data_IF_875343594584
#
_entry.id   IF_875343594584
#
_cell.length_a   1.000
_cell.length_b   1.000
_cell.length_c   1.000
_cell.angle_alpha   90.00
_cell.angle_beta   90.00
_cell.angle_gamma   90.00
#
_symmetry.space_group_name_H-M   'P 1'
#
loop_
_entity.id
_entity.type
_entity.pdbx_description
1 polymer ?
#
# COMPACT_ATOMS: atom_id res chain seq x y z
N UNK A 1 42.74 17.47 -15.79
CA UNK A 1 41.96 17.66 -14.75
C UNK A 1 40.08 17.08 -15.28
N UNK A 2 40.11 15.83 -15.19
CA UNK A 2 38.54 15.64 -15.39
C UNK A 2 36.99 16.64 -14.57
N UNK A 3 36.22 17.19 -14.82
CA UNK A 3 35.45 17.46 -13.50
C UNK A 3 34.75 16.35 -14.02
N UNK A 4 34.75 16.03 -12.51
CA UNK A 4 33.79 14.79 -11.68
C UNK A 4 32.26 15.38 -12.48
N UNK A 5 31.70 14.62 -12.79
CA UNK A 5 29.94 14.84 -12.73
C UNK A 5 29.18 14.73 -11.62
N UNK A 6 29.07 15.49 -11.14
CA UNK A 6 28.13 15.44 -10.04
C UNK A 6 26.52 14.88 -10.71
N UNK A 7 26.70 13.62 -10.05
CA UNK A 7 25.03 13.10 -10.77
C UNK A 7 24.34 14.08 -10.02
N UNK A 8 23.14 14.29 -11.11
CA UNK A 8 22.07 15.12 -11.01
C UNK A 8 21.26 14.36 -9.42
N UNK A 9 21.27 15.28 -8.09
CA UNK A 9 20.20 14.84 -7.03
C UNK A 9 18.95 14.50 -7.43
N UNK A 10 18.80 12.98 -7.30
CA UNK A 10 17.38 12.33 -7.34
C UNK A 10 16.40 13.70 -6.77
N UNK A 11 15.27 13.26 -7.22
CA UNK A 11 13.63 14.26 -6.48
C UNK A 11 13.84 13.35 -5.56
N UNK A 12 12.60 13.71 -4.70
CA UNK A 12 11.73 12.91 -3.47
C UNK A 12 11.14 11.92 -4.70
N UNK A 13 10.25 11.76 -5.45
CA UNK A 13 9.53 11.09 -5.79
C UNK A 13 10.68 10.00 -6.59
N UNK A 14 11.82 9.99 -7.13
CA UNK A 14 12.42 9.38 -7.55
C UNK A 14 12.99 8.60 -6.62
N UNK A 15 13.40 9.06 -5.54
CA UNK A 15 13.88 8.18 -4.21
C UNK A 15 12.99 7.28 -4.34
N UNK A 16 11.41 7.64 -3.54
CA UNK A 16 10.59 7.19 -3.05
C UNK A 16 10.31 6.05 -4.42
N UNK A 17 10.39 5.95 -5.77
CA UNK A 17 10.54 5.26 -6.56
C UNK A 17 11.38 3.59 -6.77
N UNK A 18 12.53 4.41 -6.25
CA UNK A 18 13.51 3.09 -6.04
C UNK A 18 13.23 2.47 -4.78
N UNK A 19 13.04 3.33 -3.19
CA UNK A 19 11.89 2.47 -2.04
C UNK A 19 11.37 1.21 -2.62
N UNK A 20 10.36 1.85 -3.69
CA UNK A 20 9.37 0.97 -3.31
C UNK A 20 9.54 -0.25 -4.62
N UNK A 21 10.15 -0.18 -5.36
CA UNK A 21 11.10 -1.03 -5.97
C UNK A 21 11.80 -2.20 -5.19
N UNK A 22 12.55 -1.43 -4.30
CA UNK A 22 13.54 -2.01 -2.94
C UNK A 22 12.43 -2.63 -2.56
N UNK A 23 11.60 -2.64 -1.58
CA UNK A 23 10.72 -3.48 -1.59
C UNK A 23 9.89 -4.13 -1.96
N UNK A 24 9.61 -3.95 -2.63
CA UNK A 24 8.67 -5.12 -4.36
C UNK A 24 9.71 -6.35 -4.37
N UNK A 25 11.19 -5.91 -4.10
CA UNK A 25 12.00 -7.10 -4.50
C UNK A 25 12.44 -8.39 -3.02
N UNK A 26 12.22 -7.21 -2.02
CA UNK A 26 12.64 -8.03 -0.20
C UNK A 26 11.14 -8.95 -0.36
N UNK A 27 10.18 -8.09 -0.65
CA UNK A 27 8.90 -8.46 -0.48
C UNK A 27 8.99 -10.27 -0.97
N UNK A 28 9.08 -10.07 -1.76
CA UNK A 28 9.42 -11.01 -3.05
C UNK A 28 10.11 -12.39 -2.31
N UNK A 29 11.50 -11.82 -1.96
CA UNK A 29 12.30 -12.76 -1.28
C UNK A 29 12.47 -13.32 -0.12
N UNK A 30 11.51 -12.50 0.60
CA UNK A 30 10.87 -13.06 1.76
C UNK A 30 9.37 -13.81 1.96
N UNK A 31 8.83 -13.67 1.60
CA UNK A 31 7.14 -14.12 1.29
C UNK A 31 7.67 -15.19 0.63
N UNK A 32 8.39 -15.55 -0.79
CA UNK A 32 8.16 -16.19 -1.54
C UNK A 32 6.76 -16.96 -2.28
N UNK A 33 6.68 -18.14 -2.14
CA UNK A 33 5.42 -18.86 -2.12
C UNK A 33 4.45 -18.03 -1.54
N UNK A 34 4.44 -17.38 -0.31
CA UNK A 34 3.30 -17.26 0.56
C UNK A 34 2.86 -16.33 -0.20
N UNK A 35 3.99 -15.12 -0.53
CA UNK A 35 3.21 -13.98 -1.36
C UNK A 35 2.19 -14.06 -2.20
N UNK A 36 0.86 -12.81 -2.13
CA UNK A 36 -0.02 -13.57 -2.90
C UNK A 36 -0.19 -12.08 -3.66
N UNK A 37 -0.19 -10.84 -2.87
CA UNK A 37 -0.31 -9.66 -3.58
C UNK A 37 0.43 -8.63 -2.54
N UNK A 38 0.83 -7.59 -3.17
CA UNK A 38 1.68 -6.58 -2.22
C UNK A 38 0.99 -5.31 -3.24
N UNK A 39 0.58 -4.27 -2.48
CA UNK A 39 -0.07 -3.01 -3.11
C UNK A 39 0.40 -1.79 -2.45
N UNK A 40 1.21 -0.86 -2.66
CA UNK A 40 1.31 0.20 -2.17
C UNK A 40 0.08 1.35 -2.75
N UNK A 41 -0.54 2.46 -1.30
CA UNK A 41 -1.03 3.14 -1.75
C UNK A 41 -0.86 4.24 -0.70
N UNK A 42 -1.73 5.38 -0.57
CA UNK A 42 -1.34 6.52 0.21
C UNK A 42 -0.53 7.71 -0.96
N UNK A 43 0.10 8.38 0.16
CA UNK A 43 0.55 9.51 -0.95
C UNK A 43 1.87 9.12 -1.85
N UNK A 44 2.38 7.53 -1.59
CA UNK A 44 3.19 7.04 -2.57
C UNK A 44 2.73 6.09 -3.77
N UNK A 45 1.78 5.32 -3.33
CA UNK A 45 0.79 5.18 -4.20
C UNK A 45 0.25 6.03 -5.41
N UNK A 46 -0.40 7.35 -4.91
CA UNK A 46 -0.90 8.29 -6.05
C UNK A 46 0.96 8.80 -6.51
N UNK A 47 1.60 8.45 -6.20
CA UNK A 47 3.03 9.00 -6.88
C UNK A 47 3.01 10.74 -6.17
N UNK A 48 2.59 11.23 -5.57
CA UNK A 48 3.02 12.73 -5.16
C UNK A 48 3.20 12.14 -3.67
N UNK A 49 4.76 11.73 -3.30
CA UNK A 49 5.04 11.98 -1.64
C UNK A 49 5.97 12.83 -1.45
N UNK A 50 6.05 13.57 -0.01
CA UNK A 50 6.39 14.36 0.47
C UNK A 50 7.64 13.71 1.20
N UNK A 51 8.48 14.27 1.49
CA UNK A 51 9.93 13.99 2.61
C UNK A 51 9.80 13.25 4.16
N UNK A 52 8.60 13.23 3.97
CA UNK A 52 8.32 12.67 5.97
C UNK A 52 6.67 11.62 5.02
N UNK A 53 6.69 11.79 4.07
CA UNK A 53 5.17 10.32 3.46
C UNK A 53 5.95 9.27 4.03
N UNK A 54 5.35 8.43 5.05
CA UNK A 54 5.12 6.64 4.59
C UNK A 54 4.95 6.31 3.70
N UNK A 55 5.36 4.50 3.87
CA UNK A 55 5.16 3.87 2.63
C UNK A 55 4.12 2.97 3.55
N UNK A 56 3.05 3.34 2.72
CA UNK A 56 1.75 2.33 3.40
C UNK A 56 1.72 1.47 2.01
N UNK A 57 2.00 -0.19 2.46
CA UNK A 57 1.70 -1.16 1.94
C UNK A 57 1.15 -2.43 2.29
N UNK A 58 -0.13 -2.88 1.42
CA UNK A 58 -1.11 -3.68 1.76
C UNK A 58 0.09 -5.18 1.22
N UNK A 59 0.37 -6.25 2.43
CA UNK A 59 0.97 -7.38 2.17
C UNK A 59 -0.27 -8.55 2.71
N UNK A 60 -0.46 -9.16 1.07
CA UNK A 60 -1.09 -10.37 1.01
C UNK A 60 -0.21 -11.84 1.13
N UNK A 61 -0.44 -12.55 2.18
CA UNK A 61 0.02 -13.98 2.24
C UNK A 61 -0.50 -15.01 3.01
N UNK A 62 0.03 -16.04 2.49
CA UNK A 62 -0.75 -16.87 3.12
C UNK A 62 0.47 -18.37 2.98
N UNK A 63 0.65 -18.78 4.27
CA UNK A 63 0.52 -18.87 5.54
C UNK A 63 0.69 -17.35 5.93
N UNK A 64 0.04 -16.72 6.92
CA UNK A 64 0.57 -15.82 8.05
C UNK A 64 0.13 -15.90 9.89
N UNK A 65 1.24 -15.61 10.25
CA UNK A 65 1.08 -15.78 12.00
C UNK A 65 -0.43 -14.95 12.00
N UNK A 66 -0.59 -16.18 13.00
CA UNK A 66 -1.58 -15.43 14.09
C UNK A 66 -1.70 -13.88 14.54
N UNK A 67 -2.74 -12.84 14.57
CA UNK A 67 -2.15 -11.88 15.34
C UNK A 67 -1.29 -10.43 14.68
N UNK A 68 -1.43 -9.36 15.05
CA UNK A 68 -1.05 -8.08 14.42
C UNK A 68 0.64 -8.00 14.51
N UNK A 69 1.05 -8.32 15.91
CA UNK A 69 2.61 -8.53 16.20
C UNK A 69 3.37 -9.58 15.58
N UNK A 70 2.89 -10.85 15.70
CA UNK A 70 3.87 -12.00 14.99
C UNK A 70 3.86 -11.75 13.82
N UNK A 71 2.84 -11.05 12.82
CA UNK A 71 3.20 -10.73 11.89
C UNK A 71 4.26 -9.30 11.45
N UNK A 72 4.03 -8.78 12.14
CA UNK A 72 4.81 -7.20 12.47
C UNK A 72 6.31 -7.82 12.40
N UNK A 73 6.67 -8.87 13.07
CA UNK A 73 7.80 -10.02 13.25
C UNK A 73 8.45 -10.99 12.50
N UNK A 74 7.80 -10.85 11.58
CA UNK A 74 7.67 -11.70 10.23
C UNK A 74 8.35 -10.59 8.99
N UNK A 75 7.64 -9.51 9.21
CA UNK A 75 8.52 -8.50 8.39
C UNK A 75 9.66 -7.95 8.86
N UNK A 76 9.99 -7.69 9.71
CA UNK A 76 11.06 -7.61 10.18
C UNK A 76 12.08 -7.96 9.33
N UNK A 77 12.73 -9.24 9.03
CA UNK A 77 13.16 -9.44 7.93
C UNK A 77 13.42 -8.46 6.43
N UNK A 78 12.50 -7.68 6.07
CA UNK A 78 12.45 -7.28 5.00
C UNK A 78 12.57 -5.74 5.44
N UNK A 79 12.25 -5.23 6.81
CA UNK A 79 12.55 -3.55 6.79
C UNK A 79 14.26 -4.08 7.48
N UNK A 80 14.91 -4.97 8.10
CA UNK A 80 16.05 -4.91 8.18
C UNK A 80 17.03 -4.86 6.67
N UNK A 81 16.58 -5.63 5.96
CA UNK A 81 16.96 -5.57 4.51
C UNK A 81 17.25 -4.39 3.93
N UNK A 82 15.93 -3.46 4.04
CA UNK A 82 15.82 -1.79 3.55
C UNK A 82 16.53 -0.79 4.70
N UNK A 83 16.89 -1.75 5.79
CA UNK A 83 17.72 -0.44 7.01
C UNK A 83 18.70 0.60 5.90
N UNK A 84 19.00 0.22 5.40
CA UNK A 84 20.32 0.47 4.54
C UNK A 84 20.03 1.95 3.98
N UNK A 85 19.01 1.35 3.53
CA UNK A 85 18.49 2.32 2.30
C UNK A 85 17.75 3.59 3.31
N UNK A 86 17.17 3.47 3.80
CA UNK A 86 16.02 4.23 5.12
C UNK A 86 17.26 5.51 5.27
N UNK A 87 18.16 4.81 6.35
CA UNK A 87 19.14 5.73 6.90
C UNK A 87 20.12 6.55 5.47
N UNK A 88 20.24 6.05 4.50
CA UNK A 88 20.48 7.33 2.95
C UNK A 88 19.48 8.03 2.81
N UNK A 89 18.39 8.00 2.96
CA UNK A 89 17.13 8.45 2.58
C UNK A 89 17.13 10.06 3.83
N UNK A 90 17.52 9.05 5.07
CA UNK A 90 17.33 10.37 6.07
C UNK A 90 18.41 11.14 6.50
N UNK A 91 19.71 10.48 5.63
CA UNK A 91 20.85 11.37 5.41
C UNK A 91 20.40 12.55 4.51
N UNK A 92 19.82 12.42 3.41
CA UNK A 92 19.13 13.22 2.08
C UNK A 92 18.26 13.97 2.49
N UNK A 93 17.44 13.81 3.27
CA UNK A 93 16.38 14.54 4.23
C UNK A 93 14.82 14.30 4.13
N UNK A 94 14.87 12.80 3.88
CA UNK A 94 13.57 12.11 3.74
C UNK A 94 13.39 11.13 4.90
N UNK A 95 12.54 11.40 5.43
CA UNK A 95 12.56 10.92 7.23
C UNK A 95 10.84 9.58 6.61
N UNK A 96 11.59 8.73 5.91
CA UNK A 96 10.25 7.73 6.02
C UNK A 96 9.93 6.27 6.97
N UNK A 97 9.02 5.86 7.05
CA UNK A 97 9.03 4.49 7.78
C UNK A 97 7.93 3.72 6.89
N UNK A 98 8.60 2.38 6.75
CA UNK A 98 7.35 1.26 6.29
C UNK A 98 6.32 1.29 6.95
N UNK A 99 5.18 0.89 6.59
CA UNK A 99 3.67 1.12 7.57
C UNK A 99 3.03 -0.20 6.74
N UNK A 100 3.32 -1.14 6.76
CA UNK A 100 2.51 -2.29 6.65
C UNK A 100 1.46 -2.51 7.03
N UNK A 101 0.52 -3.17 6.68
CA UNK A 101 -0.65 -3.76 7.03
C UNK A 101 -0.60 -5.13 6.16
N UNK A 102 -0.81 -6.37 7.00
CA UNK A 102 -0.80 -7.75 6.41
C UNK A 102 -2.40 -8.13 6.35
N UNK A 103 -2.65 -9.06 5.49
CA UNK A 103 -4.12 -9.73 5.20
C UNK A 103 -3.74 -10.91 4.50
N UNK A 104 -4.46 -12.08 5.49
CA UNK A 104 -4.64 -13.70 4.72
C UNK A 104 -5.98 -12.95 3.36
N UNK A 105 -5.65 -14.43 1.98
CA UNK A 105 -6.91 -13.56 1.06
C UNK A 105 -7.79 -14.10 1.47
N UNK A 106 -8.47 -14.81 2.21
CA UNK A 106 -9.50 -14.68 3.31
C UNK A 106 -9.56 -13.87 3.97
N UNK A 107 -9.23 -12.80 4.88
CA UNK A 107 -9.18 -11.42 5.29
C UNK A 107 -9.25 -10.29 4.36
N UNK A 108 -8.77 -10.48 3.25
CA UNK A 108 -8.92 -9.24 2.19
C UNK A 108 -10.74 -9.59 1.47
N UNK A 109 -10.83 -10.97 1.18
CA UNK A 109 -12.29 -11.18 0.93
C UNK A 109 -13.24 -10.49 1.96
N UNK A 110 -13.14 -11.02 3.05
CA UNK A 110 -14.40 -10.62 3.91
C UNK A 110 -14.50 -8.74 3.99
N UNK A 111 -13.60 -8.22 3.25
CA UNK A 111 -14.04 -6.94 3.05
C UNK A 111 -13.19 -6.12 3.78
N UNK A 112 -12.93 -4.34 3.72
CA UNK A 112 -12.37 -3.45 5.02
C UNK A 112 -12.54 -2.09 4.33
N UNK A 113 -13.13 -1.19 5.34
CA UNK A 113 -13.09 0.19 4.77
C UNK A 113 -12.29 0.71 4.14
N UNK A 114 -10.75 -0.06 4.69
CA UNK A 114 -9.08 0.61 4.16
C UNK A 114 -9.09 0.10 2.35
N UNK A 115 -9.98 -0.64 2.01
CA UNK A 115 -9.92 -0.34 0.76
C UNK A 115 -10.26 0.16 -0.25
N UNK A 116 -11.13 1.06 0.24
CA UNK A 116 -11.35 2.54 -0.27
C UNK A 116 -10.22 3.24 -0.63
N UNK A 117 -9.17 3.72 0.10
CA UNK A 117 -7.91 4.18 -0.04
C UNK A 117 -7.32 3.44 -1.35
N UNK A 118 -7.48 2.54 -1.68
CA UNK A 118 -6.99 1.57 -2.45
C UNK A 118 -7.35 1.43 -3.92
N UNK A 119 -8.51 1.91 -4.13
CA UNK A 119 -9.33 1.96 -5.73
C UNK A 119 -8.85 2.81 -6.28
N UNK A 120 -8.38 4.14 -5.93
CA UNK A 120 -7.55 5.22 -6.83
C UNK A 120 -6.17 5.03 -7.04
N UNK A 121 -5.45 4.97 -5.25
CA UNK A 121 -4.58 5.18 -5.04
C UNK A 121 -3.70 3.89 -5.18
N UNK A 122 -4.11 2.58 -5.02
CA UNK A 122 -3.24 1.39 -4.97
C UNK A 122 -2.90 0.93 -6.28
N UNK A 123 -0.83 0.80 -6.17
CA UNK A 123 -0.05 0.60 -6.87
C UNK A 123 0.16 -0.59 -6.51
N UNK A 124 -0.03 -1.76 -7.46
CA UNK A 124 0.05 -3.10 -7.38
C UNK A 124 1.71 -3.37 -7.94
N UNK A 125 2.47 -4.12 -6.43
CA UNK A 125 4.31 -4.18 -6.80
C UNK A 125 3.81 -5.46 -7.19
N UNK A 126 3.15 -6.45 -6.58
CA UNK A 126 2.79 -7.92 -7.12
C UNK A 126 1.32 -8.40 -7.18
N UNK A 127 1.16 -9.20 -7.91
CA UNK A 127 -0.03 -9.94 -7.88
C UNK A 127 0.14 -11.33 -8.69
N UNK A 128 -0.34 -12.33 -7.77
CA UNK A 128 -0.33 -13.39 -7.70
C UNK A 128 -1.48 -13.98 -8.69
N UNK A 129 -1.60 -14.16 -10.32
CA UNK A 129 -2.96 -15.40 -10.22
C UNK A 129 -3.43 -13.73 -10.87
N UNK A 130 -3.40 -12.60 -10.78
CA UNK A 130 -4.41 -11.78 -10.60
C UNK A 130 -5.30 -11.33 -9.33
N UNK A 131 -5.26 -12.02 -7.81
CA UNK A 131 -5.99 -11.88 -6.96
C UNK A 131 -6.27 -10.60 -6.40
N UNK A 132 -5.76 -9.60 -6.48
CA UNK A 132 -5.93 -8.41 -5.92
C UNK A 132 -6.73 -7.87 -6.91
N UNK A 133 -6.20 -7.63 -8.19
CA UNK A 133 -7.05 -7.26 -9.76
C UNK A 133 -8.68 -7.42 -9.43
N UNK A 134 -9.05 -8.83 -9.24
CA UNK A 134 -9.73 -9.43 -9.35
C UNK A 134 -10.91 -8.93 -7.75
N UNK A 135 -10.60 -9.27 -7.10
CA UNK A 135 -10.94 -8.45 -5.69
C UNK A 135 -11.66 -6.96 -5.76
N UNK A 136 -10.40 -6.03 -5.93
CA UNK A 136 -10.45 -4.97 -6.31
C UNK A 136 -11.88 -4.64 -7.33
N UNK A 137 -12.13 -5.34 -8.58
CA UNK A 137 -12.80 -4.99 -9.50
C UNK A 137 -14.17 -5.52 -8.80
N UNK A 138 -14.08 -6.63 -7.85
CA UNK A 138 -15.56 -6.96 -7.51
C UNK A 138 -16.11 -6.60 -6.40
N UNK A 139 -14.50 -5.41 -5.42
CA UNK A 139 -15.01 -4.61 -4.67
C UNK A 139 -15.63 -3.01 -4.82
N UNK A 140 -15.23 -2.28 -6.12
CA UNK A 140 -15.94 -1.53 -7.17
C UNK A 140 -17.46 -1.69 -7.55
N UNK A 141 -17.74 -2.51 -7.74
CA UNK A 141 -18.96 -3.31 -8.82
C UNK A 141 -19.45 -3.57 -7.03
N UNK A 142 -19.13 -3.83 -5.89
CA UNK A 142 -20.37 -4.10 -4.42
C UNK A 142 -20.70 -2.61 -4.62
N UNK A 143 -19.84 -1.19 -4.36
CA UNK A 143 -19.93 0.28 -3.91
C UNK A 143 -20.33 0.73 -5.25
N UNK A 144 -20.89 0.26 -6.26
CA UNK A 144 -21.36 0.72 -7.19
C UNK A 144 -22.69 0.54 -7.09
N UNK A 145 -23.18 -0.65 -7.05
CA UNK A 145 -24.63 -1.45 -6.65
C UNK A 145 -24.91 -0.51 -5.56
N UNK A 146 -24.48 -0.43 -4.46
CA UNK A 146 -24.67 0.36 -3.43
C UNK A 146 -24.98 2.33 -3.37
N UNK A 147 -24.50 2.14 -4.25
CA UNK A 147 -24.50 3.94 -5.06
C UNK A 147 -23.48 4.68 -4.36
N UNK A 148 -22.63 3.89 -4.05
CA UNK A 148 -21.12 4.49 -2.78
C UNK A 148 -21.11 5.68 -4.17
N UNK A 149 -20.41 6.71 -3.19
CA UNK A 149 -19.79 7.50 -4.33
C UNK A 149 -18.55 8.44 -3.08
N UNK A 150 -17.51 9.01 -4.07
CA UNK A 150 -16.01 9.93 -3.13
C UNK A 150 -16.79 10.64 -2.73
N UNK A 151 -17.11 11.77 -1.93
CA UNK A 151 -17.42 12.86 -1.67
C UNK A 151 -16.08 14.07 -1.69
N UNK A 152 -15.76 15.17 -2.63
CA UNK A 152 -14.84 15.81 -2.09
C UNK A 152 -15.07 17.36 -2.04
N UNK A 153 -14.65 17.68 -0.91
CA UNK A 153 -14.64 19.14 -0.30
C UNK A 153 -13.21 19.81 0.03
N UNK A 154 -13.34 20.72 -0.92
CA UNK A 154 -11.39 21.59 -0.79
C UNK A 154 -10.48 20.58 -0.93
N UNK A 155 -9.73 20.56 0.25
CA UNK A 155 -8.61 19.31 0.10
C UNK A 155 -9.20 18.02 0.61
N UNK A 156 -10.30 17.52 1.69
CA UNK A 156 -11.26 16.69 2.31
C UNK A 156 -11.89 16.02 1.20
N UNK A 157 -11.54 14.59 2.19
CA UNK A 157 -12.66 13.49 0.82
C UNK A 157 -13.38 12.61 1.76
N UNK A 158 -14.60 12.35 1.42
CA UNK A 158 -15.40 11.05 2.42
C UNK A 158 -16.04 9.88 1.19
N UNK A 159 -16.15 9.02 1.57
CA UNK A 159 -17.04 7.98 1.08
C UNK A 159 -18.44 8.29 1.81
N UNK A 160 -19.50 8.65 0.52
CA UNK A 160 -20.87 8.15 1.03
C UNK A 160 -20.87 7.16 0.43
N UNK A 161 -21.18 5.56 1.70
CA UNK A 161 -21.17 4.14 1.21
C UNK A 161 -22.67 4.03 0.48
N UNK A 162 -24.02 4.38 1.20
CA UNK A 162 -25.31 4.27 0.65
C UNK A 162 -25.95 5.29 0.97
N UNK A 163 -25.80 6.79 -0.31
CA UNK A 163 -26.94 7.90 0.44
C UNK A 163 -28.27 7.56 0.05
N UNK A 164 -28.99 6.20 -0.22
CA UNK A 164 -29.78 6.26 0.31
C UNK A 164 -30.11 5.53 1.64
N UNK A 165 -29.78 4.82 2.56
CA UNK A 165 -29.92 4.41 3.48
C UNK A 165 -31.18 4.90 4.60
N UNK A 166 -31.49 3.54 4.79
CA UNK A 166 -32.66 3.77 5.67
C UNK A 166 -32.37 3.62 6.90
N UNK A 167 -33.18 4.20 8.21
CA UNK A 167 -32.12 3.47 9.57
C UNK A 167 -32.99 2.35 9.79
N UNK A 168 -32.00 0.98 10.19
CA UNK A 168 -32.51 0.28 10.15
C UNK A 168 -31.82 -1.04 9.12
N UNK A 169 -31.39 -0.49 8.11
CA UNK A 169 -30.87 -1.84 7.09
C UNK A 169 -29.21 -1.93 7.67
N UNK A 170 -29.30 -3.02 6.99
CA UNK A 170 -27.70 -3.83 7.12
C UNK A 170 -27.11 -3.91 5.90
N UNK A 171 -25.93 -3.21 5.32
CA UNK A 171 -25.44 -3.29 3.76
C UNK A 171 -24.07 -4.13 4.24
N UNK A 172 -23.38 -4.65 3.31
CA UNK A 172 -21.85 -5.36 3.52
C UNK A 172 -21.29 -4.10 2.14
N UNK A 173 -19.97 -4.07 2.18
CA UNK A 173 -18.79 -3.63 1.70
C UNK A 173 -18.04 -4.92 1.05
#
# INVERSE_FOLDING_TARGET
MPRKSQGAKKTVTEQFEVLVRDLAAELKKHYGARLVSAVVFGSVGRGSPHPDSDVDVLVVAEPLPDGRMPRVRDFAAVKNALAARLTRLAEEGIHTTLAPIFKTPAEVRRGSLLFLDMIDDGRVLFDRSGFWRDFIQDFQERLRRLGARKIITGDRWYWDLKPDYKVGEIFEI
#
